data_IF_372143769610
#
_entry.id   IF_372143769610
#
_cell.length_a   1.000
_cell.length_b   1.000
_cell.length_c   1.000
_cell.angle_alpha   90.00
_cell.angle_beta   90.00
_cell.angle_gamma   90.00
#
_symmetry.space_group_name_H-M   'P 1'
#
loop_
_entity.id
_entity.type
_entity.pdbx_description
1 polymer ?
#
# COMPACT_ATOMS: atom_id res chain seq x y z
N UNK A 1 22.41 27.60 6.53
CA UNK A 1 21.51 26.59 7.97
C UNK A 1 20.65 27.90 7.94
N UNK A 2 21.01 28.99 8.34
CA UNK A 2 19.92 30.16 8.60
C UNK A 2 19.01 30.83 8.05
N UNK A 3 18.80 30.67 6.93
CA UNK A 3 18.08 31.37 5.76
C UNK A 3 16.94 30.52 5.17
N UNK A 4 17.52 29.26 5.73
CA UNK A 4 16.53 27.68 5.41
C UNK A 4 15.41 27.57 6.76
N UNK A 5 16.49 27.79 8.22
CA UNK A 5 15.06 28.36 9.00
C UNK A 5 14.06 29.26 9.90
N UNK A 6 14.43 30.25 8.60
CA UNK A 6 13.15 31.37 8.58
C UNK A 6 12.01 30.69 7.34
N UNK A 7 12.89 29.94 6.30
CA UNK A 7 11.63 29.76 5.90
C UNK A 7 10.80 28.77 6.25
N UNK A 8 11.20 27.72 7.02
CA UNK A 8 10.47 26.92 8.16
C UNK A 8 9.60 27.26 9.18
N UNK A 9 9.81 28.51 9.61
CA UNK A 9 8.94 29.37 10.67
C UNK A 9 7.75 29.46 10.19
N UNK A 10 7.33 30.15 9.19
CA UNK A 10 6.30 30.14 8.31
C UNK A 10 5.58 28.48 8.21
N UNK A 11 6.10 27.61 8.59
CA UNK A 11 5.31 26.54 8.89
C UNK A 11 4.79 26.04 9.96
N UNK A 12 5.46 26.93 11.01
CA UNK A 12 5.18 26.31 12.26
C UNK A 12 3.95 26.58 12.72
N UNK A 13 3.12 26.55 12.08
CA UNK A 13 1.39 26.78 13.23
C UNK A 13 0.47 25.56 13.34
N UNK A 14 -0.34 25.91 14.35
CA UNK A 14 -1.44 24.44 14.66
C UNK A 14 -2.02 23.99 12.91
N UNK A 15 -2.12 25.02 12.49
CA UNK A 15 -2.87 24.27 10.44
C UNK A 15 -1.88 23.60 9.88
N UNK A 16 -0.75 23.40 10.03
CA UNK A 16 0.64 22.29 9.76
C UNK A 16 0.34 20.91 9.70
N UNK A 17 0.17 20.03 9.33
CA UNK A 17 0.29 18.90 8.68
C UNK A 17 2.08 18.28 8.70
N UNK A 18 2.39 17.60 9.58
CA UNK A 18 4.02 16.79 9.07
C UNK A 18 3.25 15.72 8.60
N UNK A 19 4.57 15.19 7.64
CA UNK A 19 4.24 13.79 6.72
C UNK A 19 5.31 13.22 6.69
N UNK A 20 5.66 12.06 7.29
CA UNK A 20 6.53 11.19 6.92
C UNK A 20 6.63 9.74 5.75
N UNK A 21 7.82 9.99 4.71
CA UNK A 21 7.40 9.08 3.75
C UNK A 21 8.31 9.13 2.66
N UNK A 22 8.11 7.99 2.33
CA UNK A 22 9.04 7.81 0.85
C UNK A 22 8.64 8.92 -0.26
N UNK A 23 9.34 9.99 -0.97
CA UNK A 23 8.34 11.23 -1.81
C UNK A 23 9.40 11.54 -3.42
N UNK A 24 8.74 10.62 -4.31
CA UNK A 24 9.40 10.30 -5.50
C UNK A 24 9.58 12.03 -6.50
N UNK A 25 9.04 13.05 -6.07
CA UNK A 25 9.04 14.05 -6.73
C UNK A 25 10.47 14.60 -6.96
N UNK A 26 11.46 13.93 -6.82
CA UNK A 26 13.04 14.20 -6.96
C UNK A 26 13.74 12.71 -7.35
N UNK A 27 13.08 11.60 -7.35
CA UNK A 27 13.59 10.46 -7.60
C UNK A 27 13.93 9.79 -9.21
N UNK A 28 14.78 9.07 -9.67
CA UNK A 28 14.53 8.74 -11.33
C UNK A 28 13.94 7.75 -11.44
N UNK A 29 13.57 6.90 -10.42
CA UNK A 29 13.00 5.44 -10.20
C UNK A 29 11.68 5.70 -9.25
N UNK A 30 10.21 5.78 -8.91
CA UNK A 30 9.16 5.96 -8.30
C UNK A 30 8.96 4.30 -7.55
N UNK A 31 8.78 4.28 -6.32
CA UNK A 31 8.53 2.92 -5.86
C UNK A 31 6.99 2.96 -5.59
N UNK A 32 6.26 1.95 -5.39
CA UNK A 32 4.89 1.82 -4.71
C UNK A 32 4.47 2.56 -3.70
N UNK A 33 5.50 2.76 -2.85
CA UNK A 33 4.98 3.72 -1.24
C UNK A 33 5.32 5.36 -2.27
N UNK A 34 6.35 5.79 -2.64
CA UNK A 34 6.32 6.96 -3.11
C UNK A 34 5.31 7.52 -4.28
N UNK A 35 4.84 6.67 -5.25
CA UNK A 35 3.48 7.25 -6.11
C UNK A 35 2.43 7.67 -5.19
N UNK A 36 2.20 6.47 -4.21
CA UNK A 36 1.15 6.58 -2.92
C UNK A 36 1.03 7.46 -2.46
N UNK A 37 2.21 8.13 -1.38
CA UNK A 37 2.54 9.14 -0.93
C UNK A 37 2.32 10.45 -1.02
N UNK A 38 2.51 10.28 -2.73
CA UNK A 38 2.25 11.58 -3.63
C UNK A 38 1.11 11.67 -4.02
N UNK A 39 0.40 10.65 -4.22
CA UNK A 39 -1.24 10.88 -4.60
C UNK A 39 -2.06 11.20 -3.19
N UNK A 40 -1.76 10.27 -1.87
CA UNK A 40 -2.17 11.07 -0.77
C UNK A 40 -2.16 12.07 -0.54
N UNK A 41 -1.31 12.88 -0.36
CA UNK A 41 -0.13 14.30 -0.21
C UNK A 41 -1.31 15.07 -1.06
N UNK A 42 -1.22 15.06 -1.86
CA UNK A 42 -1.73 15.98 -3.31
C UNK A 42 -3.49 15.78 -2.95
N UNK A 43 -3.77 15.29 -2.43
CA UNK A 43 -5.79 14.59 -2.32
C UNK A 43 -6.20 15.01 -0.80
N UNK A 44 -5.27 14.75 0.11
CA UNK A 44 -5.16 15.33 1.63
C UNK A 44 -5.01 16.90 1.57
N UNK A 45 -3.64 17.66 0.65
CA UNK A 45 -3.89 18.81 0.74
C UNK A 45 -4.58 20.20 -0.13
N UNK A 46 -5.51 19.56 -0.93
CA UNK A 46 -6.53 19.73 -1.65
C UNK A 46 -7.77 19.35 -1.25
N UNK A 47 -8.13 18.98 -0.11
CA UNK A 47 -9.52 18.30 0.20
C UNK A 47 -9.55 18.66 1.78
N UNK A 48 -8.37 19.12 1.75
CA UNK A 48 -8.30 19.43 3.90
C UNK A 48 -7.80 20.89 3.82
N UNK A 49 -8.08 22.00 2.94
CA UNK A 49 -7.49 23.19 2.53
C UNK A 49 -7.40 24.44 4.13
N UNK A 50 -9.11 23.93 4.48
CA UNK A 50 -9.84 24.34 5.45
C UNK A 50 -9.18 23.96 6.80
N UNK A 51 -8.73 23.11 7.26
CA UNK A 51 -8.22 22.18 8.59
C UNK A 51 -6.56 22.64 8.17
N UNK A 52 -5.94 21.95 7.08
CA UNK A 52 -4.20 22.36 6.89
C UNK A 52 -3.69 23.18 6.26
N UNK A 53 -3.76 24.38 6.50
CA UNK A 53 -3.40 25.11 5.01
C UNK A 53 -1.44 24.82 4.85
N UNK A 54 -0.88 24.24 5.52
CA UNK A 54 0.31 23.73 5.16
C UNK A 54 0.63 22.86 5.18
N UNK A 55 1.42 21.74 4.65
CA UNK A 55 2.24 20.76 4.55
C UNK A 55 3.67 20.70 4.70
N UNK A 56 4.56 19.87 6.10
CA UNK A 56 5.67 19.82 5.60
C UNK A 56 5.91 17.83 5.83
N UNK A 57 7.01 17.85 4.51
CA UNK A 57 6.78 16.47 4.30
C UNK A 57 8.65 16.29 4.85
N UNK A 58 8.95 15.63 5.16
CA UNK A 58 9.98 14.46 5.67
C UNK A 58 10.47 13.25 5.06
N UNK A 59 10.98 13.52 4.34
CA UNK A 59 11.17 12.39 3.40
C UNK A 59 11.93 11.61 3.25
N UNK A 60 12.51 10.46 2.62
CA UNK A 60 13.95 9.46 2.38
C UNK A 60 14.45 9.97 1.10
N UNK A 61 15.73 10.23 1.46
CA UNK A 61 16.22 10.85 0.43
C UNK A 61 18.06 10.67 0.40
N UNK A 62 18.41 10.73 -0.75
CA UNK A 62 19.98 10.51 -0.86
C UNK A 62 20.68 11.89 0.17
N UNK A 63 20.85 12.01 0.95
CA UNK A 63 22.02 12.61 1.85
C UNK A 63 22.73 13.82 1.08
N UNK A 64 23.09 13.97 0.18
CA UNK A 64 24.64 14.93 -0.07
C UNK A 64 23.57 16.10 -1.23
N UNK A 65 22.79 16.23 -1.91
CA UNK A 65 22.11 17.61 -2.52
C UNK A 65 20.54 17.40 -2.91
N UNK A 66 20.13 16.95 -2.35
CA UNK A 66 18.37 17.18 -1.86
C UNK A 66 18.38 18.54 -0.95
N UNK A 67 18.12 19.39 -1.34
CA UNK A 67 17.92 20.65 -0.50
C UNK A 67 16.52 20.62 -0.20
N UNK A 68 16.31 21.61 1.19
CA UNK A 68 14.84 22.03 1.42
C UNK A 68 13.90 22.33 -0.08
N UNK A 69 13.31 22.28 0.02
CA UNK A 69 12.03 23.16 -1.29
C UNK A 69 10.52 23.27 -0.52
N UNK A 70 10.50 24.40 -1.19
CA UNK A 70 8.92 25.00 -1.35
C UNK A 70 8.59 24.68 -2.59
N UNK A 71 7.16 23.97 -2.93
CA UNK A 71 6.39 23.55 -3.65
C UNK A 71 5.19 23.85 -3.68
N UNK A 72 4.05 23.71 -4.46
CA UNK A 72 2.37 23.69 -4.70
C UNK A 72 2.52 25.36 -4.25
N UNK A 73 2.77 26.38 -4.62
CA UNK A 73 2.84 27.72 -4.25
C UNK A 73 2.59 28.50 -2.84
N UNK A 74 3.80 27.39 -2.43
CA UNK A 74 4.28 28.33 -0.73
C UNK A 74 3.89 27.21 0.26
N UNK A 75 2.29 26.25 0.06
CA UNK A 75 1.85 25.74 0.48
C UNK A 75 2.88 24.06 1.25
N UNK A 76 3.64 23.75 0.69
CA UNK A 76 3.73 22.28 0.85
C UNK A 76 5.82 22.45 0.98
N UNK A 77 6.56 22.42 2.00
CA UNK A 77 7.79 22.21 2.18
C UNK A 77 8.25 20.58 2.20
N UNK A 78 9.39 20.57 1.32
CA UNK A 78 9.69 18.60 0.93
C UNK A 78 10.94 18.85 2.11
N UNK A 79 11.50 18.09 2.52
CA UNK A 79 12.75 18.11 3.55
C UNK A 79 13.01 16.52 2.99
N UNK A 80 13.91 16.47 2.32
CA UNK A 80 14.73 15.00 2.38
C UNK A 80 15.83 15.17 3.49
N UNK A 81 15.32 14.39 4.87
CA UNK A 81 16.00 14.00 6.38
C UNK A 81 16.39 13.11 6.58
N UNK A 82 15.67 11.61 5.85
CA UNK A 82 15.54 10.04 6.18
C UNK A 82 16.60 9.23 5.15
N UNK A 83 17.53 8.75 5.60
CA UNK A 83 18.18 7.75 4.89
C UNK A 83 18.09 6.55 5.14
N UNK A 84 17.64 5.59 4.48
CA UNK A 84 18.38 4.31 4.52
C UNK A 84 18.82 3.52 4.84
N UNK A 85 18.37 2.42 5.78
CA UNK A 85 19.69 1.77 6.42
C UNK A 85 20.55 3.09 6.98
N UNK A 86 20.36 4.04 7.69
CA UNK A 86 21.21 4.88 8.54
C UNK A 86 20.25 5.12 9.90
N UNK A 87 20.21 4.32 10.85
CA UNK A 87 19.34 4.97 12.09
C UNK A 87 19.38 6.01 12.69
N UNK A 88 20.57 6.66 12.77
CA UNK A 88 20.95 7.87 13.72
C UNK A 88 19.98 8.63 12.23
N UNK A 89 20.00 8.56 11.52
CA UNK A 89 19.33 9.73 9.99
C UNK A 89 17.93 9.88 11.05
N UNK A 90 17.28 9.32 11.32
CA UNK A 90 15.79 9.31 12.27
C UNK A 90 15.98 9.88 13.03
N UNK A 91 16.73 10.93 13.72
CA UNK A 91 16.97 12.29 14.41
C UNK A 91 16.88 13.61 13.99
N UNK A 92 16.59 12.94 12.86
CA UNK A 92 16.44 14.58 11.78
C UNK A 92 14.78 14.66 11.75
N UNK A 93 14.05 13.41 11.73
CA UNK A 93 12.72 13.91 11.74
C UNK A 93 12.41 14.25 13.35
N UNK A 94 12.91 13.73 14.18
CA UNK A 94 12.57 14.55 15.09
C UNK A 94 13.03 15.84 15.54
N UNK A 95 14.20 16.07 15.12
CA UNK A 95 14.63 17.42 15.24
C UNK A 95 13.57 18.64 14.57
N UNK A 96 13.30 17.89 13.23
CA UNK A 96 12.18 18.89 12.76
C UNK A 96 11.00 19.07 12.83
N UNK A 97 10.35 18.00 13.40
CA UNK A 97 8.78 17.71 14.25
C UNK A 97 9.31 18.80 15.50
N UNK A 98 10.20 19.09 16.24
CA UNK A 98 10.48 19.55 17.51
C UNK A 98 10.65 20.95 17.03
N UNK A 99 11.19 21.75 15.91
CA UNK A 99 11.19 23.28 15.39
C UNK A 99 9.74 23.63 15.21
N UNK A 100 8.88 22.58 14.39
CA UNK A 100 7.52 22.39 14.63
C UNK A 100 6.44 22.20 15.19
N UNK A 101 7.18 22.75 16.83
CA UNK A 101 6.22 22.49 17.68
C UNK A 101 4.95 22.83 18.16
N UNK A 102 4.24 23.71 17.44
CA UNK A 102 3.24 23.98 16.86
C UNK A 102 2.34 22.90 16.11
N UNK A 103 2.62 22.38 15.54
CA UNK A 103 2.33 21.38 14.48
C UNK A 103 2.18 20.11 15.40
N UNK A 104 1.07 19.78 15.79
CA UNK A 104 1.17 18.79 16.71
C UNK A 104 0.39 17.13 15.22
N UNK A 105 -0.13 17.21 14.94
CA UNK A 105 -0.51 16.75 13.97
C UNK A 105 0.47 15.90 13.17
N UNK A 106 0.73 14.59 12.86
CA UNK A 106 1.89 13.83 12.06
C UNK A 106 1.35 12.63 11.31
N UNK A 107 1.51 12.57 10.00
CA UNK A 107 0.81 11.34 9.29
C UNK A 107 2.23 10.52 8.99
N UNK A 108 2.71 8.94 9.40
CA UNK A 108 3.73 8.25 8.85
C UNK A 108 3.15 7.22 8.46
N UNK A 109 3.85 7.46 7.13
CA UNK A 109 3.48 5.96 5.67
C UNK A 109 4.81 5.02 6.50
N UNK A 110 4.68 3.43 6.77
CA UNK A 110 5.46 3.03 6.56
C UNK A 110 5.81 1.83 5.91
N UNK A 111 6.97 1.78 5.31
CA UNK A 111 7.11 0.37 4.71
C UNK A 111 8.87 -0.28 5.08
N UNK A 112 8.61 -1.18 5.45
CA UNK A 112 10.22 -2.16 5.83
C UNK A 112 11.14 -2.12 4.70
N UNK A 113 11.12 -1.80 3.37
CA UNK A 113 12.00 -1.88 2.39
C UNK A 113 12.11 -0.56 2.32
N UNK A 114 11.28 0.88 2.71
CA UNK A 114 11.77 1.83 2.54
C UNK A 114 12.97 2.43 3.44
N UNK A 115 12.38 1.84 4.37
CA UNK A 115 13.28 2.05 5.85
C UNK A 115 14.51 1.61 5.86
N UNK A 116 15.39 0.11 5.91
CA UNK A 116 16.09 -0.67 5.78
C UNK A 116 15.72 -1.55 6.41
N UNK A 117 17.00 -2.06 7.08
CA UNK A 117 17.38 -3.33 7.82
C UNK A 117 16.64 -3.36 9.32
N UNK A 118 17.00 -4.54 10.27
CA UNK A 118 16.55 -4.72 11.15
C UNK A 118 16.81 -3.43 12.15
N UNK A 119 17.73 -2.93 11.86
CA UNK A 119 18.47 -1.57 13.49
C UNK A 119 17.86 -0.41 12.64
N UNK A 120 17.44 0.20 11.63
CA UNK A 120 16.62 1.12 11.27
C UNK A 120 15.03 1.26 11.54
N UNK A 121 14.56 -0.60 11.45
CA UNK A 121 13.43 -0.29 12.02
C UNK A 121 13.01 -0.06 13.85
N UNK A 122 13.99 -0.73 14.27
CA UNK A 122 14.26 -0.72 15.78
C UNK A 122 14.55 0.96 15.93
N UNK A 123 15.14 1.52 15.63
CA UNK A 123 15.22 2.92 15.64
C UNK A 123 13.62 3.75 15.36
N UNK A 124 12.57 3.13 14.55
CA UNK A 124 12.06 3.77 14.28
C UNK A 124 11.32 3.43 15.48
N UNK A 125 11.03 2.63 16.15
CA UNK A 125 10.22 2.88 17.36
C UNK A 125 10.71 3.73 18.58
N UNK A 126 11.84 3.90 18.67
CA UNK A 126 12.36 5.11 19.45
C UNK A 126 11.78 6.11 19.01
N UNK A 127 11.86 6.60 17.44
CA UNK A 127 11.66 7.63 17.18
C UNK A 127 10.09 7.83 17.56
N UNK A 128 9.62 6.97 16.86
CA UNK A 128 7.65 6.92 17.65
C UNK A 128 7.55 7.16 19.12
N UNK A 129 8.41 6.93 20.25
CA UNK A 129 8.31 7.07 21.79
C UNK A 129 8.60 8.60 21.85
N UNK A 130 9.60 9.08 21.29
CA UNK A 130 9.72 10.24 21.87
C UNK A 130 8.98 11.16 20.77
N UNK A 131 8.58 11.10 19.41
CA UNK A 131 7.29 12.25 19.07
C UNK A 131 5.61 11.98 20.01
N UNK A 132 5.54 10.91 20.81
CA UNK A 132 4.96 10.62 21.65
C UNK A 132 4.78 11.54 22.92
N UNK A 133 6.31 11.42 23.58
CA UNK A 133 7.08 12.01 24.43
C UNK A 133 6.48 13.70 24.42
N UNK A 134 6.51 14.20 23.02
CA UNK A 134 6.75 15.35 22.71
C UNK A 134 5.63 15.86 22.14
N UNK A 135 4.56 15.16 22.63
CA UNK A 135 2.91 15.45 22.49
C UNK A 135 2.51 15.56 20.78
N UNK A 136 3.24 14.82 19.91
CA UNK A 136 2.73 14.48 18.49
C UNK A 136 1.48 13.81 18.48
N UNK A 137 0.75 13.95 17.53
CA UNK A 137 -0.44 12.67 17.48
C UNK A 137 -0.14 12.22 16.10
N UNK A 138 0.68 10.79 16.34
CA UNK A 138 1.33 9.98 15.28
C UNK A 138 0.08 9.57 14.46
N UNK A 139 -0.35 9.34 13.31
CA UNK A 139 -1.07 8.68 12.60
C UNK A 139 -0.30 8.03 11.73
N UNK A 140 -0.27 6.77 11.96
CA UNK A 140 0.77 5.56 11.18
C UNK A 140 -0.08 4.88 10.23
N UNK A 141 0.30 4.85 9.28
CA UNK A 141 0.12 4.23 7.84
C UNK A 141 1.19 2.92 7.66
N UNK A 142 0.23 1.61 8.02
CA UNK A 142 1.07 0.46 7.86
C UNK A 142 0.44 0.26 6.93
N UNK A 143 1.71 0.09 5.01
CA UNK A 143 1.54 -0.83 4.22
C UNK A 143 1.56 -2.15 4.14
N UNK A 144 2.51 -2.80 4.99
CA UNK A 144 2.65 -4.14 5.07
C UNK A 144 2.37 -4.98 6.37
N UNK A 145 2.04 -5.69 6.94
CA UNK A 145 1.93 -6.96 7.91
C UNK A 145 2.20 -8.68 7.53
N UNK A 146 3.11 -9.02 8.01
CA UNK A 146 2.81 -10.67 8.28
C UNK A 146 2.75 -10.85 9.54
N UNK A 147 2.10 -11.95 10.11
CA UNK A 147 2.03 -12.62 11.16
C UNK A 147 3.28 -13.50 11.83
N UNK A 148 3.75 -14.11 10.76
CA UNK A 148 5.25 -14.76 10.32
C UNK A 148 5.97 -14.83 9.55
N UNK A 149 7.07 -14.33 9.50
CA UNK A 149 8.33 -14.55 8.46
C UNK A 149 8.47 -15.55 8.03
N UNK A 150 8.40 -16.40 8.48
CA UNK A 150 8.92 -17.86 8.01
C UNK A 150 8.08 -18.09 6.95
N UNK A 151 7.07 -17.47 6.28
CA UNK A 151 6.34 -18.05 4.69
C UNK A 151 7.06 -16.83 4.16
N UNK A 152 7.75 -15.99 4.63
CA UNK A 152 8.85 -14.95 4.11
C UNK A 152 10.39 -15.30 4.01
N UNK A 153 10.94 -16.36 4.17
CA UNK A 153 12.18 -16.92 4.52
C UNK A 153 12.71 -17.03 3.12
N UNK A 154 12.44 -17.43 2.39
CA UNK A 154 13.27 -17.12 0.84
C UNK A 154 13.00 -15.86 0.09
N UNK A 155 12.53 -15.00 0.56
CA UNK A 155 12.10 -13.52 0.34
C UNK A 155 13.09 -13.22 0.83
N UNK A 156 13.54 -13.18 2.36
CA UNK A 156 14.59 -12.63 3.23
C UNK A 156 15.95 -13.29 3.23
N UNK A 157 16.44 -14.68 2.18
CA UNK A 157 17.25 -14.74 2.36
C UNK A 157 17.56 -15.60 3.48
N UNK A 158 16.87 -16.02 4.09
CA UNK A 158 16.75 -17.24 5.35
C UNK A 158 16.56 -19.05 5.26
N UNK A 159 17.29 -19.17 5.92
CA UNK A 159 16.50 -20.73 5.89
C UNK A 159 15.28 -20.96 7.02
N UNK A 160 14.29 -21.66 6.10
CA UNK A 160 12.99 -21.78 7.02
C UNK A 160 13.40 -22.76 8.90
N UNK A 161 13.12 -21.55 9.64
CA UNK A 161 12.85 -22.49 10.79
C UNK A 161 14.42 -21.69 11.78
N UNK A 162 14.85 -21.25 10.90
CA UNK A 162 16.39 -21.14 11.95
C UNK A 162 16.28 -19.59 12.86
N UNK A 163 17.29 -19.82 13.93
CA UNK A 163 16.63 -18.78 15.18
C UNK A 163 17.01 -17.60 14.60
N UNK A 164 17.23 -17.21 13.89
CA UNK A 164 17.47 -15.97 13.30
C UNK A 164 16.14 -15.43 12.91
N UNK A 165 15.25 -16.09 12.18
CA UNK A 165 14.14 -16.32 11.87
C UNK A 165 13.08 -16.21 12.98
N UNK A 166 13.01 -16.66 14.04
CA UNK A 166 12.22 -16.64 15.44
C UNK A 166 12.71 -15.63 16.11
N UNK A 167 13.99 -14.71 16.19
CA UNK A 167 13.96 -13.78 16.49
C UNK A 167 13.45 -12.50 16.15
N UNK A 168 13.52 -12.51 14.40
CA UNK A 168 12.87 -11.52 13.80
C UNK A 168 11.36 -11.67 13.58
N UNK A 169 10.76 -12.60 13.91
CA UNK A 169 9.31 -13.40 14.24
C UNK A 169 8.98 -12.40 15.77
N UNK A 170 9.87 -12.66 16.68
CA UNK A 170 9.60 -12.04 18.22
C UNK A 170 9.87 -10.30 18.03
N UNK A 171 10.55 -9.88 17.12
CA UNK A 171 10.98 -8.23 17.32
C UNK A 171 9.76 -7.72 16.17
N UNK A 172 9.26 -8.46 15.65
CA UNK A 172 8.35 -7.77 14.33
C UNK A 172 6.63 -7.98 15.50
N UNK A 173 6.69 -8.77 16.27
CA UNK A 173 5.49 -8.73 17.49
C UNK A 173 5.44 -7.49 18.49
N UNK A 174 7.11 -7.20 18.58
CA UNK A 174 7.88 -6.52 19.58
C UNK A 174 6.93 -5.19 18.52
N UNK A 175 7.14 -4.90 17.73
CA UNK A 175 7.08 -3.74 17.04
C UNK A 175 5.62 -3.57 16.89
N UNK A 176 5.19 -4.37 16.17
CA UNK A 176 3.53 -4.01 16.40
C UNK A 176 2.56 -3.65 17.89
N UNK A 177 3.16 -3.96 18.73
CA UNK A 177 3.04 -3.76 19.81
C UNK A 177 3.38 -1.96 20.03
N UNK A 178 4.58 -1.57 19.85
CA UNK A 178 5.08 -0.23 20.10
C UNK A 178 4.13 0.47 19.16
N UNK A 179 4.20 0.29 17.98
CA UNK A 179 3.35 1.29 17.21
C UNK A 179 1.94 1.44 17.59
N UNK A 180 1.13 0.38 18.16
CA UNK A 180 0.67 0.09 19.05
C UNK A 180 0.20 1.19 20.52
N UNK A 181 1.66 1.12 21.00
CA UNK A 181 1.14 2.21 22.46
C UNK A 181 1.92 3.51 21.30
N UNK A 182 2.34 3.64 21.03
CA UNK A 182 2.61 4.89 20.86
C UNK A 182 2.39 5.81 19.26
N UNK A 183 1.88 4.58 18.74
CA UNK A 183 0.27 5.75 17.73
C UNK A 183 -0.50 6.08 18.51
N UNK A 184 -1.18 7.39 17.92
CA UNK A 184 -2.57 7.59 18.39
C UNK A 184 -4.03 6.97 17.58
N UNK A 185 -3.75 6.72 15.87
CA UNK A 185 -4.23 5.84 15.16
C UNK A 185 -3.61 4.91 14.56
N UNK A 186 -4.00 3.66 13.98
CA UNK A 186 -2.97 3.30 12.92
C UNK A 186 -4.34 2.68 11.63
N UNK A 187 -3.36 3.06 10.73
CA UNK A 187 -4.46 3.27 9.27
C UNK A 187 -3.56 1.93 8.63
N UNK A 188 -4.63 1.14 8.37
CA UNK A 188 -4.33 -0.09 7.21
C UNK A 188 -4.94 0.02 6.01
N UNK A 189 -4.04 -0.34 4.58
CA UNK A 189 -5.20 -0.33 3.46
C UNK A 189 -5.91 -1.65 3.32
N UNK A 190 -5.79 -2.84 3.82
CA UNK A 190 -7.39 -3.75 3.70
C UNK A 190 -7.54 -4.29 5.23
N UNK A 191 -8.67 -5.20 5.21
CA UNK A 191 -8.87 -5.69 6.34
C UNK A 191 -8.06 -6.78 6.99
N UNK A 192 -7.93 -7.53 6.16
CA UNK A 192 -6.94 -8.47 6.43
C UNK A 192 -5.61 -8.04 7.23
N UNK A 193 -4.81 -6.91 6.88
CA UNK A 193 -3.85 -6.22 7.48
C UNK A 193 -4.02 -6.00 9.28
N UNK A 194 -5.50 -5.75 9.00
CA UNK A 194 -6.04 -5.32 10.69
C UNK A 194 -6.20 -6.43 11.03
N UNK A 195 -6.78 -7.70 10.83
CA UNK A 195 -6.61 -8.74 11.91
C UNK A 195 -5.66 -9.16 11.97
N UNK A 196 -4.42 -8.88 10.84
CA UNK A 196 -2.97 -9.65 11.66
C UNK A 196 -2.64 -8.67 12.40
N UNK A 197 -2.26 -7.48 12.48
CA UNK A 197 -1.91 -6.57 13.98
C UNK A 197 -2.50 -6.43 14.68
N UNK A 198 -3.91 -6.45 15.23
CA UNK A 198 -4.94 -6.71 16.09
C UNK A 198 -4.81 -7.69 16.71
N UNK A 199 -3.90 -8.48 16.83
CA UNK A 199 -3.29 -9.72 18.11
C UNK A 199 -2.32 -8.96 18.59
N UNK A 200 -2.07 -8.03 17.97
CA UNK A 200 -0.89 -7.10 18.87
C UNK A 200 -1.15 -5.66 19.45
N UNK A 201 -2.10 -5.07 19.03
CA UNK A 201 -2.71 -3.55 19.09
C UNK A 201 -4.31 -3.41 19.31
N UNK A 202 -4.74 -2.74 20.08
CA UNK A 202 -6.13 -2.40 20.60
C UNK A 202 -7.04 -2.40 18.85
N UNK A 203 -7.50 -3.44 18.61
CA UNK A 203 -8.70 -3.24 17.40
C UNK A 203 -8.91 -2.00 17.34
N UNK A 204 -9.60 -1.08 18.45
CA UNK A 204 -10.39 0.81 18.31
C UNK A 204 -9.02 1.61 17.51
N UNK A 205 -7.96 1.41 17.74
CA UNK A 205 -6.87 1.89 17.26
C UNK A 205 -6.79 2.08 15.62
N UNK A 206 -7.31 0.96 15.42
CA UNK A 206 -7.10 0.33 13.93
C UNK A 206 -8.26 0.86 12.95
N UNK A 207 -7.92 1.81 11.92
CA UNK A 207 -8.71 1.83 10.99
C UNK A 207 -8.57 1.56 9.70
N UNK A 208 -9.11 0.98 8.96
CA UNK A 208 -9.13 0.51 7.65
C UNK A 208 -9.52 0.94 6.72
N UNK A 209 -8.81 1.83 5.96
CA UNK A 209 -8.75 3.18 4.79
C UNK A 209 -8.22 2.29 3.58
N UNK A 210 -9.17 1.82 2.44
CA UNK A 210 -8.64 0.79 1.34
C UNK A 210 -7.51 1.28 0.66
N UNK A 211 -6.44 1.03 -0.11
CA UNK A 211 -5.86 1.66 -1.30
C UNK A 211 -6.47 1.98 -2.21
N UNK A 212 -5.83 3.82 -2.56
CA UNK A 212 -6.86 4.18 -3.20
C UNK A 212 -6.14 3.70 -4.21
N UNK A 213 -7.15 4.25 -5.73
CA UNK A 213 -6.81 3.77 -7.02
C UNK A 213 -6.39 5.60 -7.37
N UNK A 214 -6.03 5.48 -8.88
CA UNK A 214 -5.64 6.65 -9.53
C UNK A 214 -6.47 7.54 -10.32
N UNK A 215 -7.20 8.57 -9.57
CA UNK A 215 -7.81 9.41 -10.62
C UNK A 215 -7.61 9.55 -12.05
N UNK A 216 -6.90 9.44 -12.64
CA UNK A 216 -6.38 10.01 -13.80
C UNK A 216 -6.52 9.29 -15.31
N UNK A 217 -7.25 7.95 -14.70
CA UNK A 217 -6.66 6.38 -15.41
C UNK A 217 -7.67 6.24 -15.64
N UNK A 218 -8.99 6.83 -15.07
CA UNK A 218 -10.84 6.24 -15.82
C UNK A 218 -10.34 6.00 -17.23
N UNK A 219 -9.71 5.40 -18.18
CA UNK A 219 -10.26 5.42 -19.52
C UNK A 219 -10.76 3.90 -20.06
N UNK A 220 -11.74 4.44 -20.68
CA UNK A 220 -12.40 3.13 -20.88
C UNK A 220 -12.26 2.75 -22.44
N UNK A 221 -11.04 1.80 -22.77
CA UNK A 221 -11.28 1.18 -24.19
C UNK A 221 -12.32 -0.11 -24.17
N UNK A 222 -12.70 -0.18 -25.17
CA UNK A 222 -13.34 -1.37 -25.20
C UNK A 222 -12.50 -2.95 -24.88
N UNK A 223 -13.04 -3.16 -23.74
CA UNK A 223 -12.12 -4.50 -24.03
C UNK A 223 -12.35 -5.68 -25.15
N UNK A 224 -11.95 -5.35 -26.89
CA UNK A 224 -12.11 -6.42 -27.66
C UNK A 224 -10.51 -7.18 -27.79
N UNK A 225 -10.60 -7.76 -26.79
CA UNK A 225 -10.05 -9.37 -26.82
C UNK A 225 -9.77 -9.41 -28.94
N UNK A 226 -8.24 -9.13 -29.25
CA UNK A 226 -8.13 -8.67 -30.27
C UNK A 226 -8.37 -10.76 -31.00
N UNK A 227 -9.45 -10.65 -31.93
CA UNK A 227 -9.79 -11.76 -33.00
C UNK A 227 -8.59 -12.80 -32.53
N UNK A 228 -9.10 -13.92 -31.46
CA UNK A 228 -7.72 -14.89 -31.35
C UNK A 228 -6.91 -14.86 -30.28
N UNK A 229 -6.28 -13.33 -29.57
CA UNK A 229 -5.54 -13.21 -28.52
C UNK A 229 -5.63 -13.04 -27.53
N UNK A 230 -5.05 -13.39 -26.84
CA UNK A 230 -4.93 -13.27 -25.69
C UNK A 230 -3.77 -12.18 -24.81
N UNK A 231 -3.94 -11.11 -24.51
CA UNK A 231 -2.90 -10.36 -23.97
C UNK A 231 -3.09 -10.01 -22.49
N UNK A 232 -1.62 -10.99 -21.45
CA UNK A 232 -1.88 -11.12 -20.23
C UNK A 232 -0.79 -10.24 -19.49
N UNK A 233 -1.12 -9.24 -18.87
CA UNK A 233 -0.26 -8.69 -17.82
C UNK A 233 -0.26 -8.59 -16.60
N UNK A 234 1.14 -8.97 -15.83
CA UNK A 234 1.93 -8.93 -14.74
C UNK A 234 3.05 -7.85 -14.72
N UNK A 235 2.30 -6.79 -13.74
CA UNK A 235 2.95 -5.24 -13.11
C UNK A 235 3.92 -5.24 -12.08
N UNK A 236 4.68 -4.66 -12.12
CA UNK A 236 5.66 -4.40 -11.40
C UNK A 236 7.38 -5.10 -11.21
N UNK A 237 7.93 -4.59 -9.70
CA UNK A 237 9.13 -5.22 -9.70
C UNK A 237 9.07 -6.70 -9.35
N UNK A 238 9.97 -7.53 -10.12
CA UNK A 238 10.44 -8.83 -9.86
C UNK A 238 11.03 -9.08 -8.55
N UNK A 239 10.17 -9.57 -7.65
CA UNK A 239 10.08 -10.21 -6.73
C UNK A 239 9.83 -11.33 -5.79
N UNK A 240 10.17 -12.65 -5.47
CA UNK A 240 9.67 -13.92 -4.57
C UNK A 240 8.34 -13.67 -5.00
N UNK A 241 7.92 -13.14 -3.71
CA UNK A 241 6.40 -13.02 -3.01
C UNK A 241 5.58 -12.13 -4.59
N UNK A 242 5.86 -12.38 -5.05
CA UNK A 242 5.05 -11.72 -6.09
C UNK A 242 4.73 -13.09 -7.32
N UNK A 243 6.04 -13.70 -7.31
CA UNK A 243 5.52 -15.46 -8.18
C UNK A 243 5.95 -15.60 -9.08
N UNK A 244 6.30 -14.64 -9.55
CA UNK A 244 6.63 -14.65 -11.00
C UNK A 244 7.20 -15.90 -11.90
N UNK A 245 7.82 -16.60 -11.24
CA UNK A 245 8.95 -17.83 -11.36
C UNK A 245 7.71 -18.61 -11.44
N UNK A 246 6.98 -19.16 -10.43
CA UNK A 246 5.68 -20.04 -10.68
C UNK A 246 4.78 -19.73 -11.70
N UNK A 247 4.21 -18.46 -12.22
CA UNK A 247 3.75 -18.03 -13.03
C UNK A 247 4.15 -18.79 -14.52
N UNK A 248 5.52 -17.89 -15.20
CA UNK A 248 6.07 -18.18 -15.96
C UNK A 248 6.67 -19.50 -16.28
N UNK A 249 6.79 -21.02 -15.30
CA UNK A 249 7.06 -22.15 -14.86
C UNK A 249 5.61 -22.74 -15.51
N UNK A 250 4.40 -22.23 -15.18
CA UNK A 250 2.78 -22.58 -15.62
C UNK A 250 2.61 -22.53 -17.15
N UNK A 251 3.07 -21.32 -17.47
CA UNK A 251 3.04 -20.41 -18.53
C UNK A 251 3.33 -20.95 -19.69
N UNK A 252 5.00 -21.87 -19.40
CA UNK A 252 5.59 -22.18 -20.87
C UNK A 252 5.03 -23.68 -20.77
N UNK A 253 3.90 -24.28 -20.03
CA UNK A 253 3.35 -25.23 -20.49
C UNK A 253 1.95 -25.05 -21.32
N UNK A 254 1.84 -23.78 -21.29
CA UNK A 254 0.43 -23.62 -22.30
C UNK A 254 0.99 -23.85 -23.33
N UNK A 255 0.23 -24.56 -24.20
CA UNK A 255 0.80 -25.24 -25.82
C UNK A 255 0.17 -24.09 -26.82
N UNK A 256 -0.86 -23.06 -26.19
CA UNK A 256 -1.33 -21.96 -26.89
C UNK A 256 -1.03 -20.97 -27.03
N UNK A 257 -0.62 -20.74 -28.75
CA UNK A 257 0.45 -19.70 -28.99
C UNK A 257 0.12 -18.60 -29.21
N UNK A 258 -1.78 -18.51 -28.95
CA UNK A 258 -2.08 -16.88 -29.30
C UNK A 258 -1.88 -16.12 -27.85
N UNK A 259 -1.71 -17.11 -26.63
CA UNK A 259 -1.51 -16.24 -25.58
C UNK A 259 -0.23 -15.41 -25.08
N UNK A 260 -0.18 -14.25 -25.21
CA UNK A 260 1.11 -13.82 -24.52
C UNK A 260 1.34 -13.23 -23.39
N UNK A 261 2.24 -13.05 -22.77
CA UNK A 261 2.60 -12.91 -21.76
C UNK A 261 3.34 -11.52 -21.42
N UNK A 262 3.27 -10.41 -21.06
CA UNK A 262 3.47 -9.15 -20.80
C UNK A 262 4.18 -9.09 -19.23
N UNK A 263 5.54 -9.04 -19.19
CA UNK A 263 5.96 -8.75 -17.69
C UNK A 263 6.38 -7.26 -17.54
N UNK A 264 5.77 -6.21 -16.95
CA UNK A 264 5.64 -4.71 -17.41
C UNK A 264 6.55 -4.58 -15.97
N UNK A 265 7.92 -4.57 -15.71
CA UNK A 265 8.35 -4.28 -14.70
C UNK A 265 9.70 -5.18 -14.85
N UNK A 266 10.57 -5.12 -13.61
CA UNK A 266 12.14 -5.44 -13.73
C UNK A 266 12.62 -5.63 -12.62
N UNK A 267 13.79 -5.55 -12.37
CA UNK A 267 14.87 -5.51 -11.05
C UNK A 267 14.39 -4.71 -10.05
N UNK A 268 14.14 -5.01 -8.67
CA UNK A 268 13.71 -4.17 -7.99
C UNK A 268 15.03 -3.17 -7.14
N UNK A 269 15.35 -1.73 -6.87
CA UNK A 269 15.90 -1.32 -6.34
C UNK A 269 16.16 -1.27 -5.07
N UNK A 270 15.70 -1.89 -4.21
CA UNK A 270 15.20 -2.13 -3.11
C UNK A 270 15.88 -3.68 -2.51
N UNK A 271 15.70 -4.54 -3.34
CA UNK A 271 16.60 -5.76 -3.30
C UNK A 271 18.10 -5.83 -3.59
N UNK A 272 18.83 -4.73 -4.24
CA UNK A 272 20.19 -4.82 -4.44
C UNK A 272 20.79 -5.07 -3.92
N UNK A 273 21.86 -5.74 -4.21
CA UNK A 273 23.03 -6.57 -3.72
C UNK A 273 22.69 -7.66 -2.76
N UNK A 274 21.48 -8.31 -2.83
CA UNK A 274 21.29 -9.06 -1.94
C UNK A 274 21.30 -10.81 -3.00
N UNK A 275 22.29 -11.55 -2.64
CA UNK A 275 22.37 -12.33 -3.43
C UNK A 275 21.06 -13.64 -3.32
N UNK A 276 20.83 -13.86 -2.80
CA UNK A 276 19.09 -14.65 -3.08
C UNK A 276 18.35 -14.09 -3.92
N UNK A 277 17.94 -12.60 -4.22
CA UNK A 277 17.59 -11.71 -4.75
C UNK A 277 18.26 -11.84 -6.05
N UNK A 278 19.10 -11.76 -6.43
CA UNK A 278 19.77 -11.71 -8.02
C UNK A 278 19.80 -13.66 -8.52
N UNK A 279 19.91 -14.80 -7.66
CA UNK A 279 19.34 -15.31 -8.07
C UNK A 279 18.62 -15.98 -8.28
N UNK A 280 17.24 -15.58 -7.91
CA UNK A 280 15.76 -15.14 -8.01
C UNK A 280 15.75 -14.33 -9.34
N UNK A 281 16.59 -13.24 -9.35
CA UNK A 281 15.71 -12.21 -10.50
C UNK A 281 16.38 -13.07 -11.73
N UNK A 282 17.85 -13.40 -11.90
CA UNK A 282 18.09 -14.70 -13.07
C UNK A 282 17.51 -15.30 -13.42
N UNK A 283 16.89 -16.35 -12.60
CA UNK A 283 16.63 -17.98 -12.84
C UNK A 283 14.81 -17.16 -13.45
N UNK A 284 14.20 -16.33 -13.09
CA UNK A 284 13.33 -15.60 -13.64
C UNK A 284 13.42 -15.43 -15.06
N UNK A 285 14.35 -14.50 -15.32
CA UNK A 285 15.11 -13.47 -16.74
C UNK A 285 15.20 -15.23 -17.28
N UNK A 286 15.90 -16.32 -16.82
CA UNK A 286 16.38 -17.44 -17.95
C UNK A 286 15.11 -18.04 -17.91
N UNK A 287 14.15 -18.53 -17.42
CA UNK A 287 12.61 -18.95 -17.09
C UNK A 287 11.77 -18.26 -18.63
N UNK A 288 11.65 -17.21 -18.52
CA UNK A 288 11.11 -16.13 -19.40
C UNK A 288 11.54 -16.57 -21.19
N UNK A 289 13.24 -16.27 -20.90
CA UNK A 289 13.79 -16.64 -22.24
C UNK A 289 13.39 -18.05 -23.03
N UNK A 290 12.79 -19.08 -22.55
CA UNK A 290 12.67 -20.46 -23.12
C UNK A 290 11.47 -20.36 -24.20
N UNK A 291 10.73 -18.93 -23.88
CA UNK A 291 9.65 -18.80 -24.41
C UNK A 291 9.39 -17.79 -25.35
N UNK A 292 9.07 -17.60 -26.79
CA UNK A 292 8.89 -16.28 -27.54
C UNK A 292 7.58 -15.27 -27.27
N UNK A 293 6.45 -16.32 -26.32
CA UNK A 293 5.40 -15.15 -26.04
C UNK A 293 5.49 -14.95 -24.62
N UNK A 294 6.93 -14.53 -23.82
CA UNK A 294 6.75 -13.88 -23.37
C UNK A 294 7.74 -12.64 -23.35
N UNK A 295 7.40 -11.58 -22.71
CA UNK A 295 8.38 -10.60 -23.39
C UNK A 295 8.51 -9.65 -21.04
N UNK A 296 9.65 -9.59 -20.91
CA UNK A 296 10.06 -8.49 -19.77
C UNK A 296 10.17 -7.38 -20.06
N UNK A 297 9.91 -6.25 -19.63
CA UNK A 297 9.72 -4.67 -20.51
C UNK A 297 11.65 -4.16 -19.48
N UNK A 298 11.59 -4.57 -18.31
CA UNK A 298 12.51 -3.79 -17.49
C UNK A 298 11.83 -2.62 -16.49
N UNK A 299 12.46 -1.73 -15.94
CA UNK A 299 11.21 -0.62 -15.41
C UNK A 299 10.56 -0.08 -16.13
N UNK A 300 9.29 0.49 -16.14
CA UNK A 300 7.89 0.94 -16.48
C UNK A 300 7.93 2.52 -15.84
N UNK A 301 8.31 3.62 -16.68
CA UNK A 301 8.02 4.94 -15.57
C UNK A 301 6.80 5.12 -15.82
N UNK A 302 6.26 5.86 -14.91
CA UNK A 302 5.15 6.08 -14.82
C UNK A 302 3.96 6.82 -15.69
N UNK A 303 4.39 7.38 -16.61
CA UNK A 303 4.43 7.99 -17.77
C UNK A 303 3.44 6.64 -19.13
N UNK A 304 4.30 5.60 -18.40
CA UNK A 304 4.10 4.71 -19.68
C UNK A 304 3.10 3.22 -19.12
N UNK A 305 2.80 3.54 -18.08
CA UNK A 305 2.07 2.66 -17.53
C UNK A 305 0.93 2.22 -17.40
N UNK A 306 0.12 3.05 -17.83
CA UNK A 306 -0.89 3.17 -18.75
C UNK A 306 -1.03 2.64 -20.48
N UNK A 307 -0.18 2.44 -21.05
CA UNK A 307 0.30 2.04 -21.98
C UNK A 307 -0.36 -0.04 -21.98
N UNK A 308 0.84 -0.28 -20.79
CA UNK A 308 0.92 -1.82 -21.07
C UNK A 308 -0.33 -2.08 -20.27
N UNK A 309 -1.49 -1.59 -19.47
CA UNK A 309 -2.67 -1.47 -18.91
C UNK A 309 -3.47 -1.60 -19.90
N UNK A 310 -3.57 -0.70 -20.68
CA UNK A 310 -4.32 -0.20 -22.32
C UNK A 310 -4.32 -1.69 -23.06
N UNK A 311 -3.34 -2.07 -23.30
CA UNK A 311 -2.93 -2.94 -24.36
C UNK A 311 -3.25 -4.24 -23.81
N UNK A 312 -3.56 -5.01 -22.68
CA UNK A 312 -3.70 -6.02 -22.09
C UNK A 312 -5.08 -6.12 -21.91
N UNK A 313 -5.39 -7.69 -22.22
CA UNK A 313 -7.10 -7.82 -21.90
C UNK A 313 -7.15 -8.59 -20.76
N UNK A 314 -6.02 -8.69 -19.75
CA UNK A 314 -6.73 -9.18 -18.50
C UNK A 314 -5.14 -9.22 -17.84
N UNK A 315 -4.94 -8.89 -16.69
CA UNK A 315 -4.16 -8.36 -15.91
C UNK A 315 -4.12 -9.68 -14.38
N UNK A 316 -2.63 -10.05 -14.17
CA UNK A 316 -2.74 -11.18 -13.07
C UNK A 316 -1.73 -10.97 -12.42
N UNK A 317 -2.05 -11.43 -10.94
CA UNK A 317 -1.52 -11.41 -9.72
C UNK A 317 -1.05 -12.41 -8.83
N UNK A 318 0.21 -13.68 -9.98
CA UNK A 318 0.54 -14.44 -9.10
C UNK A 318 1.14 -14.70 -7.93
N UNK A 319 0.55 -13.62 -6.69
CA UNK A 319 1.53 -14.13 -5.35
C UNK A 319 1.41 -15.03 -5.11
N UNK A 320 2.54 -15.41 -4.19
CA UNK A 320 2.89 -16.20 -3.02
C UNK A 320 2.25 -16.07 -1.62
N UNK A 321 2.00 -14.83 -1.39
CA UNK A 321 1.88 -14.57 -0.14
C UNK A 321 0.60 -12.90 -0.34
N UNK A 322 -0.23 -12.57 0.69
CA UNK A 322 -0.99 -11.24 0.83
C UNK A 322 0.26 -10.74 1.78
N UNK A 323 0.62 -9.88 1.75
CA UNK A 323 1.53 -9.22 2.25
C UNK A 323 1.40 -7.40 2.52
N UNK A 324 0.62 -6.93 1.29
CA UNK A 324 0.11 -6.03 1.65
C UNK A 324 -1.27 -5.20 0.91
N UNK A 325 -1.60 -4.51 0.26
CA UNK A 325 -2.43 -4.14 -0.43
C UNK A 325 -1.64 -3.50 -1.61
N UNK A 326 -1.93 -3.90 -2.77
CA UNK A 326 -1.05 -4.00 -3.88
C UNK A 326 -1.44 -3.02 -5.12
N UNK A 327 -0.44 -1.79 -4.92
CA UNK A 327 -0.49 -0.78 -6.44
C UNK A 327 -0.39 -1.30 -7.56
N UNK A 328 0.04 -2.71 -7.98
CA UNK A 328 -0.22 -3.12 -9.36
C UNK A 328 -2.17 -3.70 -9.67
N UNK A 329 -2.81 -4.06 -8.34
CA UNK A 329 -4.16 -4.17 -8.34
C UNK A 329 -4.91 -2.74 -8.50
N UNK A 330 -4.72 -2.15 -7.51
CA UNK A 330 -5.08 -0.68 -7.70
C UNK A 330 -4.81 -0.17 -9.23
N UNK A 331 -3.66 0.15 -9.61
CA UNK A 331 -3.70 0.44 -11.05
C UNK A 331 -4.25 -0.68 -12.15
N UNK A 332 -4.80 -2.07 -11.85
CA UNK A 332 -5.32 -2.70 -12.85
C UNK A 332 -7.32 -1.82 -13.08
N UNK A 333 -7.52 -1.79 -11.55
CA UNK A 333 -8.70 -1.35 -11.12
C UNK A 333 -9.07 0.37 -11.72
N UNK A 334 -7.74 1.22 -11.45
CA UNK A 334 -7.73 2.20 -12.61
C UNK A 334 -8.36 2.65 -13.76
N UNK A 335 -7.71 1.39 -14.74
CA UNK A 335 -7.87 1.09 -16.02
C UNK A 335 -8.85 0.32 -16.38
N UNK A 336 -10.08 0.01 -15.51
CA UNK A 336 -11.30 -1.22 -15.47
C UNK A 336 -10.54 -2.49 -16.04
N UNK A 337 -9.23 -2.78 -16.17
CA UNK A 337 -8.85 -4.17 -16.41
C UNK A 337 -9.25 -5.48 -15.74
N UNK A 338 -9.96 -6.23 -16.27
CA UNK A 338 -9.98 -7.36 -16.00
C UNK A 338 -8.65 -7.81 -14.96
N UNK A 339 -8.82 -8.72 -13.82
CA UNK A 339 -8.32 -9.23 -12.70
C UNK A 339 -8.57 -10.72 -12.58
N UNK A 340 -7.55 -11.25 -12.40
CA UNK A 340 -6.96 -12.97 -12.00
C UNK A 340 -6.13 -12.57 -10.94
N UNK A 341 -6.41 -13.15 -9.62
CA UNK A 341 -5.82 -13.16 -8.57
C UNK A 341 -5.25 -14.57 -8.07
N UNK A 342 -3.96 -15.06 -7.58
CA UNK A 342 -3.69 -16.17 -7.41
C UNK A 342 -4.64 -16.43 -5.81
N UNK A 343 -4.68 -17.82 -5.20
CA UNK A 343 -5.27 -18.00 -3.98
C UNK A 343 -5.01 -17.92 -2.56
N UNK A 344 -3.41 -16.94 -3.18
CA UNK A 344 -3.07 -16.45 -1.53
C UNK A 344 -3.58 -15.31 -1.95
N UNK A 345 -4.17 -14.59 -2.66
CA UNK A 345 -5.08 -13.52 -2.87
C UNK A 345 -6.21 -13.54 -1.72
N UNK A 346 -7.18 -14.50 -1.96
CA UNK A 346 -8.27 -14.81 -1.20
C UNK A 346 -8.74 -13.71 -0.35
N UNK A 347 -7.41 -13.29 1.06
CA UNK A 347 -7.86 -12.28 1.96
C UNK A 347 -8.64 -11.19 1.65
N UNK A 348 -8.41 -10.46 0.20
CA UNK A 348 -8.86 -9.67 -0.54
C UNK A 348 -10.23 -9.45 -0.14
N UNK A 349 -10.78 -10.75 -0.01
CA UNK A 349 -12.26 -10.56 0.22
C UNK A 349 -13.23 -10.60 1.65
N UNK A 350 -11.68 -9.87 2.70
CA UNK A 350 -12.08 -9.64 4.10
C UNK A 350 -12.90 -8.36 4.00
N UNK A 351 -12.40 -7.89 3.09
CA UNK A 351 -12.27 -6.29 3.21
C UNK A 351 -13.75 -5.80 2.60
N UNK A 352 -14.67 -5.25 3.10
CA UNK A 352 -16.38 -5.21 2.77
C UNK A 352 -16.67 -4.65 1.80
N UNK A 353 -16.04 -3.48 0.89
CA UNK A 353 -15.91 -2.93 -0.11
C UNK A 353 -15.84 -4.39 -1.15
N UNK A 354 -14.67 -5.08 -1.12
CA UNK A 354 -14.34 -5.80 -2.04
C UNK A 354 -15.67 -7.59 -1.95
N UNK A 355 -16.13 -7.30 -1.37
CA UNK A 355 -17.06 -8.17 -1.39
C UNK A 355 -18.63 -7.89 -1.37
N UNK A 356 -19.21 -6.27 -1.70
CA UNK A 356 -20.02 -5.90 -2.06
C UNK A 356 -20.05 -5.19 -3.64
N UNK A 357 -18.62 -5.29 -3.87
CA UNK A 357 -18.51 -5.02 -5.06
C UNK A 357 -18.54 -6.75 -6.25
N UNK A 358 -17.95 -7.64 -5.46
CA UNK A 358 -18.26 -8.83 -5.59
C UNK A 358 -19.75 -9.22 -5.71
N UNK A 359 -20.72 -9.06 -4.77
CA UNK A 359 -21.99 -9.11 -4.90
C UNK A 359 -22.96 -8.37 -6.27
N UNK A 360 -22.69 -7.32 -6.23
CA UNK A 360 -22.89 -6.42 -7.54
C UNK A 360 -22.76 -6.50 -8.67
N UNK A 361 -21.48 -7.51 -8.89
CA UNK A 361 -20.99 -7.56 -10.38
C UNK A 361 -21.18 -9.24 -10.42
N UNK A 362 -21.83 -9.53 -9.60
CA UNK A 362 -22.08 -11.22 -9.55
C UNK A 362 -21.08 -12.43 -9.52
N UNK A 363 -19.67 -11.65 -9.18
CA UNK A 363 -18.63 -11.96 -9.73
C UNK A 363 -18.16 -13.60 -8.22
N UNK A 364 -18.40 -14.70 -8.62
CA UNK A 364 -17.79 -15.53 -7.93
C UNK A 364 -16.65 -15.90 -7.17
N UNK A 365 -16.08 -16.79 -6.23
CA UNK A 365 -14.28 -16.64 -5.77
C UNK A 365 -13.77 -17.39 -6.68
N UNK A 366 -14.29 -18.58 -7.57
CA UNK A 366 -13.55 -18.91 -8.36
C UNK A 366 -13.52 -18.33 -9.80
N UNK A 367 -14.31 -17.07 -10.08
CA UNK A 367 -14.11 -16.08 -11.29
C UNK A 367 -12.73 -15.34 -11.16
N UNK A 368 -12.29 -15.20 -9.83
CA UNK A 368 -11.40 -14.11 -9.59
C UNK A 368 -10.29 -15.03 -8.84
N UNK A 369 -10.12 -15.89 -8.47
CA UNK A 369 -9.07 -16.65 -7.23
C UNK A 369 -8.92 -18.47 -8.00
N UNK A 370 -7.20 -18.10 -8.79
CA UNK A 370 -6.89 -19.16 -9.60
C UNK A 370 -5.50 -19.75 -8.70
N UNK A 371 -5.61 -21.19 -8.45
CA UNK A 371 -4.12 -21.86 -8.01
C UNK A 371 -3.22 -21.74 -9.60
N UNK A 372 -2.39 -21.31 -8.77
CA UNK A 372 -1.07 -21.13 -10.45
C UNK A 372 -0.72 -22.56 -10.24
N UNK A 373 -1.41 -23.10 -11.56
CA UNK A 373 -0.45 -24.41 -12.03
C UNK A 373 -1.16 -24.37 -13.88
N UNK A 374 -0.70 -24.97 -14.59
CA UNK A 374 -0.78 -25.12 -15.68
C UNK A 374 -1.87 -25.56 -15.99
N UNK A 375 -2.60 -26.53 -15.60
CA UNK A 375 -4.32 -26.84 -15.62
C UNK A 375 -4.74 -25.46 -15.51
N UNK A 376 -4.65 -25.06 -14.03
CA UNK A 376 -5.53 -23.77 -13.77
C UNK A 376 -5.74 -22.69 -14.86
N UNK A 377 -4.59 -22.53 -15.68
CA UNK A 377 -4.05 -21.52 -16.96
C UNK A 377 -4.84 -22.07 -17.84
N UNK A 378 -4.94 -23.18 -18.34
CA UNK A 378 -5.13 -23.57 -19.39
C UNK A 378 -6.59 -23.55 -19.12
N UNK A 379 -7.24 -24.19 -18.21
CA UNK A 379 -9.02 -23.39 -17.65
C UNK A 379 -9.47 -21.95 -18.02
N UNK A 380 -8.28 -21.55 -17.35
CA UNK A 380 -8.68 -19.94 -17.62
C UNK A 380 -8.70 -19.13 -18.75
N UNK A 381 -7.71 -20.31 -19.95
CA UNK A 381 -7.78 -19.44 -21.34
C UNK A 381 -8.40 -19.76 -21.91
N UNK A 382 -9.28 -21.32 -21.88
CA UNK A 382 -10.48 -21.58 -22.22
C UNK A 382 -11.60 -20.92 -21.77
N UNK A 383 -12.11 -20.42 -20.59
CA UNK A 383 -13.18 -19.89 -19.98
C UNK A 383 -13.18 -18.55 -20.60
N UNK A 384 -11.87 -17.85 -20.57
CA UNK A 384 -11.78 -16.27 -21.66
C UNK A 384 -12.70 -16.16 -23.02
N UNK A 385 -11.85 -17.39 -23.55
CA UNK A 385 -12.65 -17.72 -24.88
C UNK A 385 -14.08 -17.93 -25.25
N UNK A 386 -14.23 -19.18 -24.31
CA UNK A 386 -15.83 -19.44 -24.99
C UNK A 386 -16.86 -19.04 -23.80
N UNK A 387 -16.61 -18.16 -22.85
CA UNK A 387 -17.56 -17.46 -21.71
C UNK A 387 -17.43 -16.32 -22.44
N UNK A 388 -19.11 -15.99 -23.39
CA UNK A 388 -19.28 -14.41 -23.87
C UNK A 388 -18.82 -13.32 -23.08
N UNK A 389 -19.28 -13.48 -21.84
CA UNK A 389 -19.39 -12.51 -20.56
C UNK A 389 -18.27 -12.35 -19.52
N UNK A 390 -17.23 -13.96 -19.50
CA UNK A 390 -16.70 -13.92 -18.42
C UNK A 390 -15.35 -12.55 -18.44
N UNK A 391 -15.21 -11.89 -19.62
CA UNK A 391 -14.00 -10.71 -19.21
C UNK A 391 -14.35 -9.68 -19.02
N UNK A 392 -15.41 -9.40 -19.91
CA UNK A 392 -16.21 -8.20 -18.81
C UNK A 392 -17.34 -7.73 -17.84
N UNK A 393 -17.68 -9.20 -17.22
CA UNK A 393 -17.74 -9.12 -15.81
C UNK A 393 -16.88 -8.96 -14.86
N UNK A 394 -15.52 -9.20 -15.11
CA UNK A 394 -14.59 -9.33 -14.33
C UNK A 394 -14.28 -7.87 -14.34
N UNK A 395 -14.26 -7.06 -15.85
CA UNK A 395 -14.11 -5.34 -16.22
C UNK A 395 -15.28 -4.16 -15.34
N UNK A 396 -16.38 -4.93 -15.17
CA UNK A 396 -17.51 -4.83 -14.53
C UNK A 396 -16.48 -4.35 -12.75
N UNK A 397 -16.67 -5.70 -12.46
CA UNK A 397 -15.81 -5.78 -10.50
C UNK A 397 -14.86 -4.87 -10.73
N UNK A 398 -13.72 -4.93 -11.77
CA UNK A 398 -12.75 -3.76 -11.37
C UNK A 398 -12.88 -1.95 -11.88
N UNK A 399 -13.77 -2.27 -12.82
CA UNK A 399 -15.04 -0.74 -12.91
C UNK A 399 -15.50 -0.50 -11.55
N UNK A 400 -16.34 -1.01 -10.81
CA UNK A 400 -17.04 -0.64 -9.75
C UNK A 400 -15.89 -0.61 -8.28
N UNK A 401 -14.80 -1.82 -8.26
CA UNK A 401 -13.51 -1.37 -7.25
C UNK A 401 -13.28 0.08 -7.77
N UNK A 402 -13.22 0.60 -8.61
CA UNK A 402 -11.90 2.11 -8.46
C UNK A 402 -13.32 2.94 -8.50
N UNK A 403 -14.51 2.64 -8.53
CA UNK A 403 -15.24 3.73 -8.10
C UNK A 403 -15.82 3.66 -6.71
N UNK A 404 -15.63 2.42 -5.74
CA UNK A 404 -16.00 2.64 -4.26
C UNK A 404 -13.80 3.08 -3.51
N UNK A 405 -13.34 2.69 -4.68
CA UNK A 405 -11.41 2.90 -3.65
C UNK A 405 -11.25 4.50 -4.48
N UNK A 406 -12.03 5.55 -5.11
CA UNK A 406 -11.84 7.00 -5.53
C UNK A 406 -11.43 7.49 -4.35
N UNK A 407 -10.67 7.89 -4.27
CA UNK A 407 -10.27 9.32 -3.48
C UNK A 407 -11.21 10.03 -3.14
N UNK A 408 -12.40 10.62 -3.72
CA UNK A 408 -13.71 11.26 -2.92
C UNK A 408 -14.67 10.14 -2.49
N UNK A 409 -14.43 9.16 -2.56
CA UNK A 409 -14.88 8.53 -1.54
C UNK A 409 -14.17 8.06 0.01
N UNK A 410 -12.76 7.93 -0.16
CA UNK A 410 -11.98 7.66 0.92
C UNK A 410 -11.62 8.61 1.74
N UNK A 411 -11.31 9.94 1.25
CA UNK A 411 -11.95 11.08 1.90
C UNK A 411 -12.43 11.56 3.13
N UNK A 412 -13.81 11.29 3.36
CA UNK A 412 -14.10 11.46 3.95
C UNK A 412 -13.99 10.37 5.52
N UNK A 413 -13.36 9.76 5.23
CA UNK A 413 -13.10 8.37 6.50
C UNK A 413 -11.81 8.74 6.81
N UNK A 414 -10.40 9.48 6.13
CA UNK A 414 -9.70 9.96 6.58
C UNK A 414 -9.37 11.13 7.19
N UNK A 415 -10.45 12.24 6.54
CA UNK A 415 -11.10 13.07 7.74
C UNK A 415 -11.14 12.93 8.90
N UNK A 416 -12.56 12.18 8.86
CA UNK A 416 -12.93 11.50 10.54
C UNK A 416 -11.75 11.17 11.08
N UNK A 417 -10.53 10.05 10.90
CA UNK A 417 -9.35 9.41 11.38
C UNK A 417 -8.57 10.94 11.97
N UNK A 418 -8.37 11.80 10.93
CA UNK A 418 -6.78 13.11 11.00
C UNK A 418 -7.96 13.95 11.97
N UNK A 419 -8.73 14.42 11.78
CA UNK A 419 -9.83 15.62 12.29
C UNK A 419 -10.57 15.23 13.14
N UNK A 420 -11.23 14.20 14.00
CA UNK A 420 -11.81 14.25 14.54
C UNK A 420 -10.99 14.49 16.21
N UNK A 421 -10.38 14.00 15.98
CA UNK A 421 -9.65 14.18 17.19
C UNK A 421 -8.93 15.67 17.90
N UNK A 422 -9.15 16.41 16.71
CA UNK A 422 -8.84 18.08 17.11
C UNK A 422 -10.17 18.15 17.53
N UNK A 423 -11.53 18.39 17.36
CA UNK A 423 -12.96 18.53 18.05
C UNK A 423 -13.18 17.92 19.30
N UNK A 424 -12.96 16.94 19.91
CA UNK A 424 -12.44 15.90 20.90
C UNK A 424 -11.58 16.59 22.19
N UNK A 425 -10.64 17.29 21.72
CA UNK A 425 -9.78 18.36 22.61
C UNK A 425 -10.62 19.94 22.83
N UNK A 426 -11.88 20.13 22.10
CA UNK A 426 -12.67 21.40 22.28
C UNK A 426 -14.05 21.21 23.01
N UNK A 427 -13.92 19.57 23.49
CA UNK A 427 -15.20 20.05 24.95
C UNK A 427 -14.62 20.65 26.40
N UNK A 428 -15.05 21.60 26.80
CA UNK A 428 -14.92 21.56 27.99
C UNK A 428 -15.04 20.71 28.69
N UNK A 429 -14.57 19.75 30.37
CA UNK A 429 -14.94 19.02 30.97
C UNK A 429 -16.29 18.95 31.44
N UNK A 430 -16.87 19.79 31.52
CA UNK A 430 -17.88 20.06 32.06
C UNK A 430 -19.15 19.11 31.47
N UNK A 431 -19.26 18.68 30.53
CA UNK A 431 -20.90 17.80 30.13
C UNK A 431 -20.49 16.35 29.82
N UNK A 432 -19.68 15.84 30.23
CA UNK A 432 -20.50 14.53 30.67
C UNK A 432 -21.52 14.47 31.90
N UNK A 433 -22.63 14.58 32.09
CA UNK A 433 -23.18 14.36 32.72
C UNK A 433 -23.77 12.70 32.80
N UNK A 434 -23.24 12.08 33.39
CA UNK A 434 -23.45 10.07 33.40
C UNK A 434 -25.21 9.93 33.51
N UNK A 435 -25.39 10.01 32.01
CA UNK A 435 -27.09 9.19 32.48
C UNK A 435 -26.82 8.03 32.95
N UNK A 436 -27.00 7.39 34.12
CA UNK A 436 -27.66 6.04 34.16
C UNK A 436 -28.44 5.81 33.58
N UNK A 437 -28.00 4.10 33.50
CA UNK A 437 -29.73 3.36 32.84
C UNK A 437 -30.60 3.23 33.68
N UNK A 438 -31.61 4.40 33.79
CA UNK A 438 -33.08 3.77 34.74
C UNK A 438 -33.36 2.45 34.18
N UNK A 439 -33.18 1.29 35.33
CA UNK A 439 -34.02 -0.04 35.56
C UNK A 439 -35.48 0.17 35.22
N UNK A 440 -35.80 -0.69 34.33
CA UNK A 440 -37.30 -0.50 33.86
C UNK A 440 -37.21 -2.32 34.12
N UNK A 441 -37.81 -2.46 35.98
CA UNK A 441 -38.14 -3.59 36.35
C UNK A 441 -39.71 -3.46 35.52
N UNK A 442 -40.11 -5.10 35.23
CA UNK A 442 -41.17 -5.90 34.90
C UNK A 442 -42.50 -5.59 35.90
N UNK A 443 -43.28 -5.14 35.23
CA UNK A 443 -44.96 -5.48 35.77
C UNK A 443 -45.60 -6.17 35.00
N UNK A 444 -46.09 -6.94 35.06
CA UNK A 444 -47.26 -8.27 34.15
C UNK A 444 -48.54 -7.36 35.10
N UNK A 445 -49.35 -7.49 34.19
CA UNK A 445 -51.22 -7.24 34.58
C UNK A 445 -51.85 -7.85 33.58
N UNK A 446 -52.67 -9.12 33.69
CA UNK A 446 -53.85 -9.72 33.27
C UNK A 446 -54.89 -8.33 33.19
N UNK A 447 -55.39 -8.40 31.80
CA UNK A 447 -56.93 -8.49 31.25
C UNK A 447 -56.75 -8.16 29.74
#
# INVERSE_FOLDING_TARGET
MFRLLKKLVSFNTPKTLIFVSEYDHFAKESTGLSTYSRLTLDELQDNFKSDFEKTVVLSIGKSKNEQIRIVQGGRRCVIPCIQKDNPFSLMRPLYYSLLLSKSKDMVIEFEFASYGGPLSVGAFIILLGLLKLFGKRVYFVIHQAVNRLEGLHEHLGLSKGSNKLRLLDSALNYFYKAVGIFSWKIIVLEQEIKNRIALHINPKKIIVIPHAVHKNRFVQKKNNVRKGRIDILIFGYIAWYKGLDRFIKAFNKLTDKRVHLTIAGGYSPAQRGKMHYETHYRSVLESAKKNPHITITGYVPESRVGTYYRKADICILPYRRFISSSGPLSQAFSFQKPVILSQELVPYMKSKDFREVMSVAAVKKEDLFYKITPHALKTLVLRIRKEKNYIEKLAYFSHDMALKRNWSQLIPEYRKTILTARNTQNLPSSLVKKHEPRSITKGYSYA
#
